data_IF_177584381940
#
_entry.id   IF_177584381940
#
_cell.length_a   1.000
_cell.length_b   1.000
_cell.length_c   1.000
_cell.angle_alpha   90.00
_cell.angle_beta   90.00
_cell.angle_gamma   90.00
#
_symmetry.space_group_name_H-M   'P 1'
#
loop_
_entity.id
_entity.type
_entity.pdbx_description
1 polymer ?
#
# COMPACT_ATOMS: atom_id res chain seq x y z
N UNK A 1 19.04 11.08 -25.58
CA UNK A 1 18.27 12.40 -24.53
C UNK A 1 18.24 10.88 -24.00
N UNK A 2 18.67 11.10 -22.77
CA UNK A 2 19.33 10.29 -21.35
C UNK A 2 18.00 9.79 -20.71
N UNK A 3 18.28 8.19 -21.24
CA UNK A 3 16.34 7.50 -20.52
C UNK A 3 16.17 7.89 -19.03
N UNK A 4 17.12 8.05 -18.23
CA UNK A 4 17.12 8.47 -16.84
C UNK A 4 16.38 9.12 -16.11
N UNK A 5 15.18 10.04 -17.07
CA UNK A 5 14.50 10.91 -16.65
C UNK A 5 12.92 10.49 -16.81
N UNK A 6 12.99 9.14 -17.18
CA UNK A 6 11.68 8.71 -17.30
C UNK A 6 11.40 7.91 -15.91
N UNK A 7 12.32 8.05 -15.14
CA UNK A 7 11.71 6.61 -13.40
C UNK A 7 11.40 7.58 -12.45
N UNK A 8 11.32 9.14 -13.01
CA UNK A 8 10.74 10.16 -11.99
C UNK A 8 9.24 10.31 -12.73
N UNK A 9 8.56 9.90 -13.82
CA UNK A 9 7.53 10.53 -13.90
C UNK A 9 6.17 9.54 -13.18
N UNK A 10 5.52 10.64 -12.62
CA UNK A 10 4.06 10.54 -12.03
C UNK A 10 3.14 9.82 -12.99
N UNK A 11 2.42 8.94 -12.03
CA UNK A 11 1.26 7.73 -12.95
C UNK A 11 0.30 8.88 -13.12
N UNK A 12 0.26 10.25 -12.82
CA UNK A 12 -0.55 11.22 -13.37
C UNK A 12 -0.05 11.80 -14.51
N UNK A 13 1.14 12.10 -15.35
CA UNK A 13 1.71 12.37 -16.28
C UNK A 13 1.93 11.61 -17.81
N UNK A 14 1.74 9.71 -17.41
CA UNK A 14 1.68 9.48 -18.27
C UNK A 14 1.27 8.48 -18.44
N UNK A 15 0.04 8.33 -19.55
CA UNK A 15 -1.10 7.01 -19.32
C UNK A 15 -0.43 5.66 -19.88
N UNK A 16 1.07 5.52 -19.83
CA UNK A 16 1.55 3.97 -19.87
C UNK A 16 1.23 3.38 -17.85
N UNK A 17 1.15 3.77 -17.32
CA UNK A 17 0.82 3.15 -15.91
C UNK A 17 -0.68 2.20 -15.93
N UNK A 18 -0.14 1.22 -15.44
CA UNK A 18 -1.50 0.22 -15.87
C UNK A 18 -1.73 -0.23 -14.36
N UNK A 19 -2.99 -0.20 -14.22
CA UNK A 19 -3.66 -1.23 -13.09
C UNK A 19 -3.72 -2.14 -13.16
N UNK A 20 -3.00 -3.05 -12.09
CA UNK A 20 -3.08 -4.48 -12.52
C UNK A 20 -4.46 -5.11 -12.05
N UNK A 21 -4.77 -5.98 -12.50
CA UNK A 21 -6.31 -6.45 -12.17
C UNK A 21 -6.80 -6.98 -10.71
N UNK A 22 -5.51 -7.46 -10.18
CA UNK A 22 -5.71 -8.71 -9.05
C UNK A 22 -5.20 -7.60 -8.01
N UNK A 23 -4.34 -6.16 -8.22
CA UNK A 23 -3.97 -5.55 -7.29
C UNK A 23 -4.64 -4.41 -6.54
N UNK A 24 -4.22 -3.91 -5.24
CA UNK A 24 -4.39 -3.00 -4.35
C UNK A 24 -5.04 -1.98 -5.63
N UNK A 25 -5.95 -1.03 -4.89
CA UNK A 25 -6.51 0.36 -6.07
C UNK A 25 -5.45 1.31 -6.11
N UNK A 26 -4.50 1.26 -5.36
CA UNK A 26 -3.18 2.73 -5.50
C UNK A 26 -2.02 1.72 -5.75
N UNK A 27 -2.51 0.56 -6.68
CA UNK A 27 -0.97 0.18 -7.30
C UNK A 27 -0.63 -0.13 -8.57
N UNK A 28 0.13 0.71 -9.26
CA UNK A 28 0.19 1.56 -10.64
C UNK A 28 1.79 0.62 -10.95
N UNK A 29 1.97 -0.24 -12.58
CA UNK A 29 2.71 -0.78 -12.85
C UNK A 29 2.80 -0.07 -14.25
N UNK A 30 4.25 0.39 -14.71
CA UNK A 30 4.75 0.39 -16.14
C UNK A 30 5.33 -0.20 -16.34
N UNK A 31 5.43 -1.12 -17.92
CA UNK A 31 6.41 -1.88 -18.24
C UNK A 31 7.18 -0.81 -19.35
N UNK A 32 8.49 -1.28 -19.35
CA UNK A 32 9.03 -0.60 -20.60
C UNK A 32 9.54 -1.50 -21.57
N UNK A 33 9.08 -1.70 -22.64
CA UNK A 33 8.93 -2.14 -24.10
C UNK A 33 10.35 -2.20 -24.63
N UNK A 34 11.28 -0.88 -24.26
CA UNK A 34 12.20 -0.88 -24.94
C UNK A 34 13.52 -0.50 -23.81
N UNK A 35 13.72 -1.62 -23.14
CA UNK A 35 14.55 -0.89 -22.24
C UNK A 35 15.25 -2.17 -22.44
N UNK A 36 16.93 -1.33 -22.18
CA UNK A 36 18.34 -2.44 -22.36
C UNK A 36 18.56 -3.64 -20.92
N UNK A 37 18.17 -4.52 -21.09
CA UNK A 37 18.56 -5.60 -19.92
C UNK A 37 20.36 -5.83 -20.11
N UNK A 38 20.73 -5.65 -21.10
CA UNK A 38 22.54 -5.69 -20.94
C UNK A 38 22.87 -4.12 -20.48
N UNK A 39 22.35 -3.45 -20.28
CA UNK A 39 22.77 -1.93 -19.63
C UNK A 39 22.17 -1.72 -18.40
N UNK A 40 21.72 -2.86 -17.56
CA UNK A 40 20.63 -2.89 -16.49
C UNK A 40 19.52 -2.13 -16.13
N UNK A 41 18.68 -1.75 -17.57
CA UNK A 41 17.97 -0.86 -17.56
C UNK A 41 16.58 -2.04 -16.54
N UNK A 42 15.61 -1.20 -15.95
CA UNK A 42 14.61 -1.93 -14.89
C UNK A 42 13.67 -2.34 -16.21
N UNK A 43 12.80 -3.53 -16.21
CA UNK A 43 12.01 -4.14 -17.07
C UNK A 43 10.68 -3.51 -16.98
N UNK A 44 10.52 -3.03 -15.92
CA UNK A 44 9.39 -2.65 -15.36
C UNK A 44 9.61 -1.69 -13.87
N UNK A 45 8.50 -1.05 -13.92
CA UNK A 45 8.74 0.18 -12.85
C UNK A 45 6.93 0.07 -11.65
N UNK A 46 6.93 0.23 -10.40
CA UNK A 46 5.60 0.07 -9.93
C UNK A 46 5.79 1.36 -8.38
N UNK A 47 4.93 2.12 -8.73
CA UNK A 47 4.47 2.95 -8.24
C UNK A 47 3.33 2.62 -7.24
N UNK A 48 2.80 3.43 -5.83
CA UNK A 48 2.05 3.40 -5.37
C UNK A 48 1.55 4.89 -5.00
N UNK A 49 0.77 5.29 -5.60
CA UNK A 49 -0.11 6.27 -5.35
C UNK A 49 -0.07 7.28 -3.61
N UNK A 50 0.16 6.08 -2.50
CA UNK A 50 0.59 6.17 -1.05
C UNK A 50 2.05 7.01 -0.82
N UNK A 51 2.40 7.30 -1.98
CA UNK A 51 3.89 7.29 -2.06
C UNK A 51 4.70 6.70 -0.86
N UNK A 52 4.08 5.33 -1.30
CA UNK A 52 4.94 3.77 -0.36
C UNK A 52 4.47 2.72 -1.53
N UNK A 53 5.81 2.25 -2.77
CA UNK A 53 5.77 1.19 -3.27
C UNK A 53 6.17 0.29 -2.28
N UNK A 54 5.41 -1.10 -2.90
CA UNK A 54 6.43 -2.41 -1.55
C UNK A 54 7.65 -2.46 -2.39
N UNK A 55 9.00 -2.78 -1.69
CA UNK A 55 10.17 -2.44 -2.23
C UNK A 55 10.76 -4.20 -2.29
N UNK A 56 9.77 -5.14 -1.18
CA UNK A 56 9.78 -6.58 -1.24
C UNK A 56 8.90 -7.22 -2.11
N UNK A 57 9.21 -8.39 -2.44
CA UNK A 57 8.76 -9.33 -3.05
C UNK A 57 7.18 -9.90 -2.15
N UNK A 58 7.47 -9.67 -0.81
CA UNK A 58 6.12 -10.45 0.34
C UNK A 58 5.10 -9.17 0.39
N UNK A 59 5.39 -7.57 0.07
CA UNK A 59 4.74 -6.49 -0.03
C UNK A 59 4.24 -6.68 -1.00
N UNK A 60 4.73 -6.64 -2.33
CA UNK A 60 3.70 -6.85 -3.67
C UNK A 60 3.24 -8.06 -3.33
N UNK A 61 3.01 -9.32 -3.48
CA UNK A 61 2.14 -10.08 -3.06
C UNK A 61 0.90 -9.86 -2.06
N UNK A 62 1.15 -8.87 -1.23
CA UNK A 62 0.01 -8.20 -0.62
C UNK A 62 -0.68 -7.41 -1.12
N UNK A 63 -0.23 -6.79 -1.93
CA UNK A 63 -0.80 -5.28 -2.84
C UNK A 63 -1.31 -6.12 -3.85
N UNK A 64 -0.92 -7.32 -4.34
CA UNK A 64 -1.68 -8.46 -5.49
C UNK A 64 -2.51 -8.99 -4.52
N UNK A 65 -3.11 -9.47 -3.11
CA UNK A 65 -4.01 -10.18 -2.69
C UNK A 65 -5.48 -9.11 -2.52
N UNK A 66 -5.40 -7.91 -2.66
CA UNK A 66 -6.57 -7.52 -2.05
C UNK A 66 -6.57 -6.61 -3.55
N UNK A 67 -7.65 -6.58 -4.31
CA UNK A 67 -8.48 -5.59 -5.02
C UNK A 67 -8.99 -4.58 -4.96
N UNK A 68 -9.92 -4.56 -3.51
CA UNK A 68 -11.04 -3.82 -2.94
C UNK A 68 -10.06 -2.53 -2.40
N UNK A 69 -9.27 -2.86 -1.22
CA UNK A 69 -8.28 -2.15 -0.47
C UNK A 69 -6.94 -2.23 -0.17
N UNK A 70 -5.94 -1.41 0.28
CA UNK A 70 -4.73 -1.45 0.83
C UNK A 70 -4.70 -1.82 1.97
N UNK A 71 -3.69 -2.79 2.05
CA UNK A 71 -3.39 -4.11 2.77
C UNK A 71 -2.79 -3.01 4.41
N UNK A 72 -2.14 -2.23 3.97
CA UNK A 72 -1.79 -1.06 4.72
C UNK A 72 -2.53 -0.38 5.51
N UNK A 73 -3.83 0.03 4.78
CA UNK A 73 -5.13 0.86 5.27
C UNK A 73 -5.98 -0.35 6.18
N UNK A 74 -6.12 -1.65 5.55
CA UNK A 74 -6.97 -2.61 6.57
C UNK A 74 -6.02 -2.83 7.91
N UNK A 75 -4.54 -3.76 7.76
CA UNK A 75 -4.10 -3.09 8.91
C UNK A 75 -4.08 -2.21 9.95
N UNK A 76 -4.14 -1.25 9.37
CA UNK A 76 -4.55 0.52 10.29
C UNK A 76 -5.50 0.48 10.72
N UNK A 77 -6.97 -0.29 9.99
CA UNK A 77 -8.07 -0.59 10.43
C UNK A 77 -8.18 -1.26 11.34
N UNK A 78 -7.42 -2.50 11.66
CA UNK A 78 -7.57 -3.75 12.55
C UNK A 78 -7.04 -3.21 13.69
N UNK A 79 -5.54 -2.34 13.84
CA UNK A 79 -4.92 -2.13 14.82
C UNK A 79 -5.99 -1.12 15.68
N UNK A 80 -7.02 -0.08 14.71
CA UNK A 80 -7.49 0.92 15.75
C UNK A 80 -8.97 0.05 16.24
N UNK A 81 -9.24 -1.23 15.69
CA UNK A 81 -10.83 -1.90 16.70
C UNK A 81 -10.10 -2.34 17.52
N UNK A 82 -8.82 -3.07 17.67
CA UNK A 82 -8.47 -3.53 18.93
C UNK A 82 -7.97 -2.50 20.05
N UNK A 83 -7.88 -1.68 19.65
CA UNK A 83 -7.33 -0.36 20.74
C UNK A 83 -8.88 0.43 21.21
N UNK A 84 -9.60 0.12 20.53
CA UNK A 84 -10.81 0.63 20.96
C UNK A 84 -11.46 -0.45 21.53
N UNK A 85 -11.55 -1.43 21.81
CA UNK A 85 -11.65 -3.09 22.26
C UNK A 85 -11.12 -3.16 23.60
N UNK A 86 -10.11 -2.53 23.74
CA UNK A 86 -9.02 -2.44 25.04
C UNK A 86 -9.89 -1.65 25.97
N UNK A 87 -9.93 -0.17 25.19
CA UNK A 87 -10.38 0.85 26.06
C UNK A 87 -11.78 0.80 26.97
N UNK A 88 -12.32 0.04 25.65
CA UNK A 88 -14.21 -0.48 26.57
C UNK A 88 -14.10 -1.53 28.09
N UNK A 89 -12.74 -2.21 28.21
CA UNK A 89 -12.67 -3.53 28.47
C UNK A 89 -12.11 -3.09 30.42
N UNK A 90 -11.76 -1.45 30.55
CA UNK A 90 -10.83 -0.87 31.98
C UNK A 90 -11.59 -0.03 33.10
N UNK A 91 -13.59 0.38 32.46
CA UNK A 91 -13.88 1.65 32.90
C UNK A 91 -15.12 0.51 33.45
N UNK A 92 -15.27 -0.34 34.13
CA UNK A 92 -15.98 -1.09 34.87
C UNK A 92 -15.66 -1.45 36.39
N UNK A 93 -15.15 -0.54 36.97
CA UNK A 93 -15.09 -0.42 38.28
C UNK A 93 -16.32 0.37 39.24
N UNK A 94 -17.11 -0.61 39.62
CA UNK A 94 -18.28 -0.43 39.92
C UNK A 94 -17.98 0.39 41.51
N UNK A 95 -18.47 1.70 41.49
CA UNK A 95 -18.71 2.45 42.44
C UNK A 95 -19.95 2.17 43.60
N UNK A 96 -19.47 1.05 44.48
CA UNK A 96 -21.04 0.36 44.85
C UNK A 96 -20.67 0.95 46.48
N UNK A 97 -21.51 1.98 46.84
CA UNK A 97 -22.59 2.12 48.27
C UNK A 97 -21.76 2.03 48.86
N UNK A 98 -21.58 3.07 50.32
CA UNK A 98 -22.00 4.03 51.54
C UNK A 98 -23.04 3.16 51.86
N UNK A 99 -23.06 2.53 53.08
CA UNK A 99 -24.55 2.71 53.71
C UNK A 99 -23.79 2.43 55.70
N UNK A 100 -23.60 3.54 56.54
CA UNK A 100 -24.43 4.06 57.83
C UNK A 100 -24.35 2.72 58.49
#
# INVERSE_FOLDING_TARGET
MSDTDTLHIHPEENINWRRHKNACPFYRERWFPNNDIAAGEPMYQVFCLKGTPPITQEEQDKCFKSKTCCWRLAEQAEKKRAKREKTTKTEETPLASQQV
#
